data_IF_829152139035
#
_entry.id   IF_829152139035
#
_cell.length_a   1.000
_cell.length_b   1.000
_cell.length_c   1.000
_cell.angle_alpha   90.00
_cell.angle_beta   90.00
_cell.angle_gamma   90.00
#
_symmetry.space_group_name_H-M   'P 1'
#
loop_
_entity.id
_entity.type
_entity.pdbx_description
1 polymer ?
#
# COMPACT_ATOMS: atom_id res chain seq x y z
N UNK A 1 -3.32 -9.59 17.22
CA UNK A 1 -2.07 -9.52 17.64
C UNK A 1 -1.60 -8.97 19.20
N UNK A 2 -2.55 -8.20 19.22
CA UNK A 2 -1.68 -7.31 21.07
C UNK A 2 -2.40 -8.41 22.16
N UNK A 3 -3.88 -9.03 21.84
CA UNK A 3 -4.47 -10.27 22.50
C UNK A 3 -3.36 -11.26 23.07
N UNK A 4 -2.48 -11.51 21.74
CA UNK A 4 -1.52 -12.31 22.33
C UNK A 4 -0.23 -12.13 22.95
N UNK A 5 0.56 -11.13 22.43
CA UNK A 5 1.66 -10.78 23.60
C UNK A 5 1.34 -10.07 24.86
N UNK A 6 0.01 -10.14 24.90
CA UNK A 6 -0.23 -9.21 26.70
C UNK A 6 -0.17 -8.03 26.37
N UNK A 7 -0.35 -7.08 28.04
CA UNK A 7 0.10 -6.10 27.82
C UNK A 7 1.72 -5.16 28.17
N UNK A 8 1.63 -5.41 26.96
CA UNK A 8 3.06 -5.14 26.44
C UNK A 8 3.07 -3.39 25.58
N UNK A 9 3.86 -2.53 26.24
CA UNK A 9 3.26 -1.11 25.93
C UNK A 9 4.55 -0.58 25.05
N UNK A 10 5.42 -1.60 25.07
CA UNK A 10 6.38 -1.19 23.59
C UNK A 10 6.31 -1.63 22.37
N UNK A 11 4.83 -2.43 22.30
CA UNK A 11 4.53 -3.50 21.05
C UNK A 11 3.40 -3.10 20.57
N UNK A 12 3.91 -2.48 19.24
CA UNK A 12 3.19 -1.22 18.49
C UNK A 12 3.02 -2.39 17.00
N UNK A 13 1.62 -2.98 17.08
CA UNK A 13 1.24 -3.89 15.63
C UNK A 13 1.14 -3.11 14.65
N UNK A 14 1.45 -3.40 13.43
CA UNK A 14 0.99 -2.40 12.43
C UNK A 14 0.77 -3.10 11.27
N UNK A 15 -0.40 -3.58 10.53
CA UNK A 15 -0.10 -5.20 9.76
C UNK A 15 -1.18 -4.13 8.43
N UNK A 16 -0.72 -4.14 6.66
CA UNK A 16 -1.13 -4.42 6.16
C UNK A 16 -2.24 -5.41 5.94
N UNK A 17 -3.37 -5.57 6.46
CA UNK A 17 -4.35 -6.33 6.45
C UNK A 17 -4.35 -7.53 5.37
N UNK A 18 -4.23 -7.28 4.54
CA UNK A 18 -4.16 -8.29 2.80
C UNK A 18 -3.34 -8.37 2.41
N UNK A 19 -2.37 -7.34 1.80
CA UNK A 19 -1.26 -6.92 1.53
C UNK A 19 -0.89 -5.33 1.36
N UNK A 20 0.29 -5.41 1.52
CA UNK A 20 0.99 -4.44 1.11
C UNK A 20 0.96 -3.53 0.38
N UNK A 21 0.49 -4.07 -1.00
CA UNK A 21 -0.04 -3.60 -2.09
C UNK A 21 -0.75 -2.67 -2.07
N UNK A 22 -2.01 -2.64 -0.76
CA UNK A 22 -2.62 -1.90 -0.43
C UNK A 22 -2.17 -0.47 -0.26
N UNK A 23 -0.59 -0.34 -0.24
CA UNK A 23 -0.55 1.04 0.17
C UNK A 23 0.22 1.83 -0.97
N UNK A 24 -0.12 0.88 -2.73
CA UNK A 24 0.57 1.36 -3.34
C UNK A 24 -0.86 1.79 -4.59
N UNK A 25 -2.08 1.25 -3.82
CA UNK A 25 -3.82 1.59 -4.80
C UNK A 25 -3.39 2.73 -4.79
N UNK A 26 -3.05 4.18 -3.84
CA UNK A 26 -3.18 5.19 -3.82
C UNK A 26 -2.17 6.28 -5.43
N UNK A 27 -1.53 5.05 -5.36
CA UNK A 27 -0.74 5.44 -7.05
C UNK A 27 -0.87 4.91 -8.03
N UNK A 28 -2.50 4.66 -8.69
CA UNK A 28 -2.61 3.92 -9.52
C UNK A 28 -2.70 4.97 -10.65
N UNK A 29 -2.36 5.84 -11.36
CA UNK A 29 -2.04 6.70 -12.10
C UNK A 29 -0.57 6.76 -12.84
N UNK A 30 0.39 6.34 -11.86
CA UNK A 30 1.78 5.85 -12.11
C UNK A 30 1.82 4.59 -12.32
N UNK A 31 0.71 3.52 -11.58
CA UNK A 31 0.30 1.82 -12.23
C UNK A 31 -0.16 1.80 -13.42
N UNK A 32 -0.90 3.23 -13.76
CA UNK A 32 -1.40 3.09 -15.50
C UNK A 32 -0.04 3.04 -16.39
N UNK A 33 0.34 4.14 -16.06
CA UNK A 33 1.40 4.54 -16.73
C UNK A 33 2.60 3.42 -17.00
N UNK A 34 2.61 2.57 -15.64
CA UNK A 34 3.74 1.80 -16.03
C UNK A 34 3.60 0.15 -16.42
N UNK A 35 2.27 0.19 -16.69
CA UNK A 35 1.32 -1.40 -16.54
C UNK A 35 1.08 -0.71 -18.50
N UNK A 36 0.97 0.42 -18.99
CA UNK A 36 0.90 1.14 -20.29
C UNK A 36 -0.89 0.59 -20.70
N UNK A 37 -1.36 0.96 -19.94
CA UNK A 37 -3.09 0.25 -19.84
C UNK A 37 -4.13 1.54 -19.07
N UNK A 38 -4.79 1.62 -19.05
CA UNK A 38 -5.92 2.13 -18.87
C UNK A 38 -7.19 2.22 -17.58
N UNK A 39 -6.77 0.62 -17.11
CA UNK A 39 -7.62 0.38 -16.43
C UNK A 39 -8.15 0.77 -15.13
N UNK A 40 -9.18 0.86 -14.65
CA UNK A 40 -9.77 1.52 -13.44
C UNK A 40 -8.69 1.35 -12.29
N UNK A 41 -8.92 2.01 -10.96
CA UNK A 41 -8.85 1.38 -9.65
C UNK A 41 -9.75 0.57 -8.95
N UNK A 42 -9.58 0.01 -8.03
CA UNK A 42 -10.45 -0.83 -7.73
C UNK A 42 -11.21 -0.03 -6.62
N UNK A 43 -12.51 -0.18 -6.61
CA UNK A 43 -13.33 1.06 -5.53
C UNK A 43 -13.10 0.68 -4.30
N UNK A 44 -13.34 1.41 -3.14
CA UNK A 44 -13.10 1.73 -1.89
C UNK A 44 -11.81 1.80 -1.37
N UNK A 45 -11.76 1.68 0.32
CA UNK A 45 -10.37 2.37 0.89
C UNK A 45 -9.62 1.35 0.25
N UNK A 46 -8.19 1.49 0.35
CA UNK A 46 -7.00 0.88 -0.28
C UNK A 46 -6.72 -0.36 1.11
N UNK A 47 -6.95 -0.38 2.19
CA UNK A 47 -6.49 -1.11 3.52
C UNK A 47 -7.75 -2.40 3.50
N UNK A 48 -9.13 -2.00 2.83
CA UNK A 48 -10.31 -2.38 2.86
C UNK A 48 -10.30 -3.54 1.84
N UNK A 49 -9.78 -3.17 0.68
CA UNK A 49 -10.07 -4.14 -0.90
C UNK A 49 -9.24 -5.54 -0.23
N UNK A 50 -10.14 -6.16 0.17
CA UNK A 50 -9.78 -7.66 0.34
C UNK A 50 -11.40 -8.64 -0.38
N UNK A 51 -11.96 -8.20 -1.74
CA UNK A 51 -13.36 -8.99 -1.97
C UNK A 51 -12.89 -10.80 -2.43
N UNK A 52 -12.46 -11.62 -1.40
CA UNK A 52 -11.84 -12.45 -2.18
C UNK A 52 -10.80 -12.02 -3.71
N UNK A 53 -10.01 -10.99 -3.87
CA UNK A 53 -9.66 -10.60 -4.81
C UNK A 53 -8.54 -9.50 -3.90
N UNK A 54 -7.01 -9.62 -3.41
CA UNK A 54 -6.10 -9.27 -2.47
C UNK A 54 -5.60 -7.91 -3.84
N UNK A 55 -4.85 -6.84 -3.00
CA UNK A 55 -4.47 -5.78 -4.03
C UNK A 55 -3.82 -6.02 -4.90
N UNK A 56 -2.47 -7.15 -4.89
CA UNK A 56 -1.72 -7.60 -5.55
C UNK A 56 -2.37 -8.16 -6.45
N UNK A 57 -3.53 -8.65 -6.83
CA UNK A 57 -4.27 -9.03 -7.92
C UNK A 57 -4.19 -7.86 -8.75
N UNK A 58 -5.69 -7.28 -8.53
CA UNK A 58 -5.67 -5.98 -8.70
C UNK A 58 -4.42 -4.75 -9.79
N UNK A 59 -3.82 -4.95 -9.04
CA UNK A 59 -1.80 -4.85 -9.91
C UNK A 59 -1.42 -5.68 -11.02
N UNK A 60 -1.58 -6.82 -10.49
CA UNK A 60 -1.06 -7.70 -11.34
C UNK A 60 -2.33 -7.65 -12.55
N UNK A 61 -3.61 -7.62 -12.86
CA UNK A 61 -4.01 -7.63 -13.52
C UNK A 61 -4.17 -6.50 -15.08
N UNK A 62 -4.01 -5.10 -14.38
CA UNK A 62 -3.57 -4.55 -14.82
C UNK A 62 -2.29 -4.25 -16.18
N UNK A 63 -1.35 -4.56 -15.31
CA UNK A 63 0.33 -5.15 -15.90
C UNK A 63 0.30 -6.02 -16.94
N UNK A 64 -0.67 -7.05 -16.79
CA UNK A 64 -0.94 -8.39 -17.34
C UNK A 64 -2.32 -7.87 -18.66
N UNK A 65 -3.19 -7.01 -18.68
CA UNK A 65 -3.55 -6.43 -19.76
C UNK A 65 -3.06 -5.32 -20.60
N UNK A 66 -1.56 -4.82 -20.20
CA UNK A 66 -0.61 -3.67 -20.33
C UNK A 66 -0.22 -4.55 -21.89
N UNK A 67 0.24 -3.69 -22.67
CA UNK A 67 1.38 -3.50 -24.14
C UNK A 67 2.15 -4.42 -24.27
N UNK A 68 2.91 -4.89 -22.82
CA UNK A 68 4.17 -5.90 -22.61
C UNK A 68 3.82 -6.84 -22.18
N UNK A 69 2.44 -6.97 -21.97
CA UNK A 69 1.57 -8.55 -21.34
C UNK A 69 2.94 -8.83 -20.21
N UNK A 70 3.20 -8.63 -19.39
CA UNK A 70 4.11 -8.71 -18.44
C UNK A 70 3.03 -8.98 -16.94
N UNK A 71 3.27 -9.65 -16.46
CA UNK A 71 2.97 -9.84 -14.83
C UNK A 71 3.50 -9.10 -14.19
N UNK A 72 3.37 -8.44 -12.78
CA UNK A 72 3.74 -7.74 -11.78
C UNK A 72 4.61 -8.28 -10.64
N UNK A 73 5.66 -7.84 -10.62
CA UNK A 73 6.66 -8.38 -10.03
C UNK A 73 7.33 -7.52 -8.89
N UNK A 74 6.73 -7.90 -7.80
CA UNK A 74 6.46 -7.22 -6.27
C UNK A 74 7.95 -6.40 -6.35
N UNK A 75 9.13 -7.05 -6.05
CA UNK A 75 10.19 -6.13 -5.59
C UNK A 75 10.94 -5.09 -6.74
N UNK A 76 10.34 -5.29 -8.28
CA UNK A 76 10.94 -4.58 -9.12
C UNK A 76 9.62 -3.28 -9.38
N UNK A 77 8.44 -3.92 -9.48
CA UNK A 77 7.74 -2.67 -9.65
C UNK A 77 6.53 -1.80 -8.48
N UNK A 78 6.87 -2.71 -7.48
CA UNK A 78 6.41 -1.37 -6.17
C UNK A 78 7.92 -0.28 -5.89
N UNK A 79 8.68 -0.86 -6.11
CA UNK A 79 10.11 -0.12 -6.28
C UNK A 79 10.07 1.21 -6.82
N UNK A 80 9.47 0.67 -8.24
CA UNK A 80 9.15 1.59 -9.50
C UNK A 80 8.36 2.35 -8.75
N UNK A 81 7.16 1.65 -8.66
CA UNK A 81 6.11 3.05 -8.17
C UNK A 81 6.11 3.64 -6.81
N UNK A 82 6.61 3.36 -5.86
CA UNK A 82 7.46 4.21 -4.88
C UNK A 82 8.37 4.95 -5.20
N UNK A 83 9.20 5.05 -6.19
CA UNK A 83 10.41 5.83 -6.74
C UNK A 83 9.71 7.45 -6.93
N UNK A 84 8.76 7.33 -7.79
CA UNK A 84 7.89 8.16 -8.34
C UNK A 84 7.07 9.16 -7.97
N UNK A 85 6.46 8.57 -6.45
CA UNK A 85 5.41 9.01 -5.69
C UNK A 85 5.80 9.23 -4.51
N UNK A 86 4.69 10.40 -3.48
CA UNK A 86 5.24 10.71 -2.59
C UNK A 86 4.38 10.08 -1.47
N UNK A 87 5.37 9.75 -0.45
CA UNK A 87 4.66 8.72 0.51
C UNK A 87 3.79 9.51 1.31
N UNK A 88 3.36 10.79 1.29
CA UNK A 88 2.31 11.36 2.07
C UNK A 88 1.32 11.10 1.58
N UNK A 89 1.27 10.95 0.17
CA UNK A 89 -0.03 10.58 -0.80
C UNK A 89 -0.92 9.42 -0.21
N UNK A 90 0.04 8.07 -0.05
CA UNK A 90 -0.87 7.11 0.60
C UNK A 90 -0.70 7.27 2.19
N UNK A 91 -0.12 7.79 2.89
CA UNK A 91 -0.52 7.95 4.37
C UNK A 91 -1.63 9.03 4.70
N UNK A 92 -2.02 9.83 3.08
CA UNK A 92 -3.11 10.59 3.48
C UNK A 92 -4.56 9.58 3.13
N UNK A 93 -4.18 8.32 2.55
CA UNK A 93 -5.41 7.80 2.56
C UNK A 93 -5.51 6.40 2.91
N UNK A 94 -4.33 5.85 3.73
CA UNK A 94 -4.36 4.74 4.23
C UNK A 94 -4.25 4.85 5.90
N UNK A 95 -4.89 4.36 6.50
CA UNK A 95 -5.51 5.13 8.16
C UNK A 95 -4.47 3.96 8.70
N UNK A 96 -3.60 2.66 8.66
CA UNK A 96 -2.92 1.76 9.08
C UNK A 96 -1.68 2.17 8.91
N UNK A 97 -1.45 2.47 7.43
CA UNK A 97 0.01 2.85 7.22
C UNK A 97 0.08 4.23 7.49
N UNK A 98 -0.62 5.46 7.90
CA UNK A 98 -0.52 6.33 8.89
C UNK A 98 -0.09 6.34 10.57
N UNK A 99 -0.70 5.35 10.88
CA UNK A 99 -0.63 4.67 12.39
C UNK A 99 0.48 4.21 12.28
N UNK A 100 1.19 3.73 11.15
CA UNK A 100 2.41 2.56 11.48
C UNK A 100 3.50 4.09 11.07
N UNK A 101 3.09 5.25 10.46
CA UNK A 101 4.66 6.14 10.43
C UNK A 101 4.58 6.71 11.01
N UNK A 102 3.29 7.18 11.77
CA UNK A 102 3.28 8.32 12.98
C UNK A 102 4.22 7.34 14.31
N UNK A 103 3.80 6.07 14.75
CA UNK A 103 4.46 5.30 15.86
C UNK A 103 6.20 5.45 15.06
N UNK A 104 6.66 5.27 13.93
CA UNK A 104 8.05 5.08 14.05
C UNK A 104 8.28 6.85 14.37
N UNK A 105 7.14 7.68 13.97
CA UNK A 105 8.22 9.11 13.68
C UNK A 105 8.34 9.39 15.74
N UNK A 106 7.26 9.48 16.50
CA UNK A 106 6.94 9.67 17.75
C UNK A 106 8.18 9.11 18.61
N UNK A 107 8.04 7.49 18.49
CA UNK A 107 9.50 6.62 18.60
C UNK A 107 10.74 7.08 18.47
N UNK A 108 10.78 7.57 17.35
CA UNK A 108 12.53 8.86 17.12
C UNK A 108 12.18 9.83 17.48
N UNK A 109 11.53 10.70 18.06
CA UNK A 109 11.44 12.00 19.25
C UNK A 109 10.25 13.06 17.67
N UNK A 110 10.45 12.78 16.27
CA UNK A 110 9.52 13.59 15.94
C UNK A 110 8.31 13.85 15.88
N UNK A 111 7.51 14.56 15.18
CA UNK A 111 6.25 15.23 15.44
C UNK A 111 5.44 14.33 14.53
N UNK A 112 4.05 13.76 14.38
CA UNK A 112 2.92 13.62 14.14
C UNK A 112 2.91 13.58 13.14
N UNK A 113 2.32 13.24 11.54
CA UNK A 113 1.53 13.72 10.62
C UNK A 113 0.35 14.14 10.97
N UNK A 114 -0.54 15.48 10.80
CA UNK A 114 -1.61 15.56 10.79
C UNK A 114 -2.52 14.61 10.06
#
# INVERSE_FOLDING_TARGET
MRQWVGNEPRFHPHAAQHDFEAWLLPYWTTIQKLALHDKAAPQGQPETIDHGKPPACHIKEIFEAGKRKKSYVKPRDAKAILRDNDLLIAIGQCPELKAFVNTLLVLSGGQAIP
#
